data_IF_233174766433
#
_entry.id   IF_233174766433
#
_cell.length_a   1.000
_cell.length_b   1.000
_cell.length_c   1.000
_cell.angle_alpha   90.00
_cell.angle_beta   90.00
_cell.angle_gamma   90.00
#
_symmetry.space_group_name_H-M   'P 1'
#
loop_
_entity.id
_entity.type
_entity.pdbx_description
1 polymer ?
#
# COMPACT_ATOMS: atom_id res chain seq x y z
N UNK A 1 -18.69 23.41 12.95
CA UNK A 1 -20.40 23.57 11.45
C UNK A 1 -21.07 23.78 11.84
N UNK A 2 -21.56 24.41 13.54
CA UNK A 2 -22.98 24.65 13.38
C UNK A 2 -23.04 26.33 13.67
N UNK A 3 -21.88 27.11 13.50
CA UNK A 3 -21.53 28.29 13.60
C UNK A 3 -21.61 29.01 12.27
N UNK A 4 -21.59 28.47 10.97
CA UNK A 4 -21.65 29.30 9.84
C UNK A 4 -23.10 30.24 9.40
N UNK A 5 -24.08 29.08 9.68
CA UNK A 5 -25.44 29.82 9.59
C UNK A 5 -25.63 31.67 10.67
N UNK A 6 -24.90 31.43 11.44
CA UNK A 6 -24.53 32.17 12.84
C UNK A 6 -23.83 34.09 12.16
N UNK A 7 -22.91 33.19 11.35
CA UNK A 7 -21.42 34.20 10.40
C UNK A 7 -22.37 34.83 9.58
N UNK A 8 -23.27 34.67 9.10
CA UNK A 8 -23.93 34.76 7.68
C UNK A 8 -22.89 34.41 6.81
N UNK A 9 -22.45 32.81 6.70
CA UNK A 9 -21.53 32.16 5.77
C UNK A 9 -22.41 31.12 5.37
N UNK A 10 -22.88 30.45 4.27
CA UNK A 10 -23.01 29.29 3.53
C UNK A 10 -21.95 28.77 3.24
N UNK A 11 -22.29 27.26 3.14
CA UNK A 11 -20.81 26.48 3.35
C UNK A 11 -21.14 25.32 1.71
N UNK A 12 -20.55 25.68 1.00
CA UNK A 12 -20.36 25.24 -0.53
C UNK A 12 -19.59 24.00 -0.54
N UNK A 13 -20.21 22.83 -1.30
CA UNK A 13 -19.54 21.43 -1.51
C UNK A 13 -18.78 21.72 -2.19
N UNK A 14 -18.76 22.64 -3.63
CA UNK A 14 -17.79 22.78 -4.68
C UNK A 14 -16.80 24.07 -4.34
N UNK A 15 -15.67 23.61 -4.20
CA UNK A 15 -14.61 24.48 -4.02
C UNK A 15 -14.56 25.92 -5.10
N UNK A 16 -15.06 25.76 -6.29
CA UNK A 16 -14.98 26.19 -7.53
C UNK A 16 -15.82 27.28 -7.08
N UNK A 17 -17.43 27.41 -6.09
CA UNK A 17 -18.34 27.91 -6.01
C UNK A 17 -17.80 28.96 -5.03
N UNK A 18 -17.06 28.89 -4.14
CA UNK A 18 -17.07 29.71 -3.17
C UNK A 18 -15.81 31.16 -3.44
N UNK A 19 -16.37 31.85 -2.58
CA UNK A 19 -15.48 33.17 -2.67
C UNK A 19 -14.85 33.48 -1.71
N UNK A 20 -15.00 32.62 -0.60
CA UNK A 20 -14.06 32.58 0.27
C UNK A 20 -13.37 31.22 0.65
N UNK A 21 -12.48 31.05 0.74
CA UNK A 21 -11.82 29.67 1.12
C UNK A 21 -11.06 29.71 2.60
N UNK A 22 -11.65 29.08 3.29
CA UNK A 22 -10.58 29.21 4.92
C UNK A 22 -9.64 27.63 4.66
N UNK A 23 -8.34 27.89 5.10
CA UNK A 23 -7.18 26.59 5.30
C UNK A 23 -6.91 26.75 6.82
N UNK A 24 -7.23 25.57 7.04
CA UNK A 24 -6.64 25.27 8.55
C UNK A 24 -5.50 24.59 8.26
N UNK A 25 -4.67 25.23 8.62
CA UNK A 25 -3.03 24.89 9.13
C UNK A 25 -1.86 26.22 9.37
N UNK A 26 -1.00 25.60 9.32
CA UNK A 26 0.24 26.25 9.39
C UNK A 26 0.84 27.25 8.28
N UNK A 27 0.61 26.75 7.19
CA UNK A 27 1.28 27.30 5.51
C UNK A 27 -0.24 26.95 4.73
N UNK A 28 -0.04 28.01 3.59
CA UNK A 28 -1.12 27.94 2.31
C UNK A 28 -0.95 26.77 1.67
N UNK A 29 -1.81 25.77 1.19
CA UNK A 29 -1.23 24.69 0.10
C UNK A 29 -0.84 25.36 -0.85
N UNK A 30 -0.02 24.73 -1.80
CA UNK A 30 0.53 25.33 -3.12
C UNK A 30 -0.79 25.24 -4.10
N UNK A 31 -1.95 25.00 -4.11
CA UNK A 31 -3.54 25.07 -4.84
C UNK A 31 -3.60 25.74 -6.19
N UNK A 32 -3.61 25.55 -7.43
CA UNK A 32 -4.15 26.39 -7.93
C UNK A 32 -5.74 26.92 -8.25
N UNK A 33 -6.34 25.85 -7.31
CA UNK A 33 -7.67 25.85 -7.17
C UNK A 33 -7.96 27.30 -6.25
N UNK A 34 -7.59 27.61 -5.64
CA UNK A 34 -7.43 28.65 -4.32
C UNK A 34 -7.17 29.84 -5.19
N UNK A 35 -6.70 30.31 -6.73
CA UNK A 35 -6.61 31.05 -7.44
C UNK A 35 -7.54 32.53 -7.76
N UNK A 36 -7.59 33.25 -7.54
CA UNK A 36 -7.96 34.70 -7.84
C UNK A 36 -9.50 34.91 -6.53
N UNK A 37 -9.53 33.96 -5.43
CA UNK A 37 -10.24 33.42 -4.42
C UNK A 37 -9.89 34.64 -3.29
N UNK A 38 -10.46 34.58 -2.43
CA UNK A 38 -9.84 35.30 -0.57
C UNK A 38 -9.62 34.44 -0.21
N UNK A 39 -8.09 34.13 0.23
CA UNK A 39 -8.05 32.80 1.41
C UNK A 39 -7.70 33.47 2.76
N UNK A 40 -7.77 32.80 4.09
CA UNK A 40 -7.67 32.61 5.25
C UNK A 40 -7.02 31.88 5.55
N UNK A 41 -5.79 31.85 5.93
CA UNK A 41 -4.84 30.77 7.27
C UNK A 41 -5.23 30.98 8.28
N UNK A 42 -5.75 29.72 8.95
CA UNK A 42 -6.38 29.90 10.32
C UNK A 42 -5.90 28.74 10.79
N UNK A 43 -5.88 29.00 12.56
CA UNK A 43 -5.15 28.03 13.82
C UNK A 43 -5.94 26.77 13.79
N UNK A 44 -5.94 25.43 13.58
CA UNK A 44 -7.25 24.78 13.71
C UNK A 44 -7.91 24.77 15.60
N UNK A 45 -6.58 25.18 16.08
CA UNK A 45 -7.13 25.02 17.88
C UNK A 45 -8.28 26.11 17.92
N UNK A 46 -7.80 27.35 17.04
CA UNK A 46 -8.34 28.66 17.52
C UNK A 46 -9.57 28.56 16.54
N UNK A 47 -9.87 27.64 15.61
CA UNK A 47 -10.99 27.53 14.83
C UNK A 47 -12.39 26.42 15.74
N UNK A 48 -11.71 25.68 16.46
CA UNK A 48 -12.41 24.90 17.26
C UNK A 48 -12.82 25.34 18.83
N UNK A 49 -11.84 26.17 19.46
CA UNK A 49 -12.46 26.80 20.63
C UNK A 49 -13.14 27.97 20.41
N UNK A 50 -13.50 28.80 19.26
CA UNK A 50 -13.70 30.12 19.15
C UNK A 50 -14.21 30.18 17.81
N UNK A 51 -15.34 29.27 17.26
CA UNK A 51 -15.61 29.21 15.78
C UNK A 51 -16.50 30.25 15.11
N UNK A 52 -17.00 31.23 15.93
CA UNK A 52 -17.86 32.07 15.71
C UNK A 52 -17.10 33.09 15.81
N UNK A 53 -15.63 33.87 16.53
CA UNK A 53 -15.17 35.00 15.98
C UNK A 53 -13.88 34.44 14.66
N UNK A 54 -13.73 32.98 15.12
CA UNK A 54 -12.65 32.41 13.87
C UNK A 54 -13.40 32.55 12.30
N UNK A 55 -14.79 32.53 12.17
CA UNK A 55 -14.97 32.80 10.66
C UNK A 55 -15.46 34.55 10.73
N UNK A 56 -15.66 35.44 11.79
CA UNK A 56 -15.05 36.90 11.89
C UNK A 56 -14.57 37.74 10.93
N UNK A 57 -13.06 37.17 11.71
CA UNK A 57 -12.02 37.41 11.76
C UNK A 57 -11.37 36.79 9.51
N UNK A 58 -11.68 35.61 9.80
CA UNK A 58 -11.65 35.13 7.92
C UNK A 58 -12.28 35.19 7.01
N UNK A 59 -13.72 36.18 7.67
CA UNK A 59 -14.03 37.68 6.52
C UNK A 59 -13.35 38.67 6.37
N UNK A 60 -12.93 39.34 7.44
CA UNK A 60 -12.20 40.68 7.79
C UNK A 60 -10.92 40.49 6.75
N UNK A 61 -10.27 39.33 7.53
CA UNK A 61 -8.77 39.24 6.74
C UNK A 61 -8.64 38.17 5.81
N UNK A 62 -9.25 37.41 5.06
CA UNK A 62 -8.86 36.81 3.97
C UNK A 62 -8.19 37.92 2.85
N UNK A 63 -7.34 37.39 1.78
CA UNK A 63 -6.08 38.04 1.38
C UNK A 63 -6.73 37.18 -0.27
N UNK A 64 -6.71 38.15 -1.41
CA UNK A 64 -6.46 37.70 -2.36
C UNK A 64 -5.50 36.36 -3.03
N UNK A 65 -5.35 35.31 -2.71
CA UNK A 65 -4.84 34.27 -3.36
C UNK A 65 -4.47 34.11 -4.82
N UNK A 66 -3.09 34.35 -4.81
CA UNK A 66 -2.17 33.90 -6.34
C UNK A 66 -1.41 32.66 -5.64
N UNK A 67 -1.75 31.33 -5.86
CA UNK A 67 -0.79 30.50 -6.19
C UNK A 67 0.17 30.58 -5.96
N UNK A 68 1.45 30.29 -4.93
CA UNK A 68 2.78 30.66 -5.74
C UNK A 68 3.27 30.08 -7.25
N UNK A 69 3.04 30.91 -8.43
CA UNK A 69 3.53 30.66 -9.58
C UNK A 69 4.81 29.24 -9.76
N UNK A 70 4.23 27.89 -9.92
CA UNK A 70 4.92 27.64 -9.84
C UNK A 70 6.35 27.51 -10.60
N UNK A 71 7.49 27.53 -9.71
CA UNK A 71 8.80 27.72 -10.15
C UNK A 71 9.16 27.43 -11.85
N UNK A 72 8.79 28.10 -12.69
CA UNK A 72 9.35 27.59 -13.98
C UNK A 72 10.22 26.39 -14.20
N UNK A 73 9.76 25.23 -14.05
CA UNK A 73 11.14 24.58 -13.75
C UNK A 73 11.80 24.43 -15.10
N UNK A 74 13.27 24.89 -15.08
CA UNK A 74 13.73 24.82 -16.08
C UNK A 74 13.75 23.80 -17.53
N UNK A 75 12.87 24.51 -18.48
CA UNK A 75 13.16 23.81 -19.39
C UNK A 75 14.46 22.92 -19.93
N UNK A 76 14.36 21.29 -19.58
CA UNK A 76 15.72 20.49 -20.20
C UNK A 76 16.52 20.99 -21.04
N UNK A 77 17.65 21.63 -21.04
CA UNK A 77 18.67 21.60 -22.25
C UNK A 77 18.37 20.53 -23.19
N UNK A 78 18.27 20.64 -24.47
CA UNK A 78 18.49 19.84 -25.50
C UNK A 78 19.83 18.86 -25.02
N UNK A 79 18.97 17.11 -24.52
CA UNK A 79 19.77 16.18 -24.23
C UNK A 79 19.46 15.82 -23.02
N UNK A 80 18.66 16.16 -22.14
CA UNK A 80 18.74 15.61 -20.42
C UNK A 80 17.04 15.33 -20.56
N UNK A 81 17.47 13.82 -20.40
CA UNK A 81 15.93 12.92 -20.51
C UNK A 81 15.66 13.02 -18.94
N UNK A 82 13.78 13.20 -19.18
CA UNK A 82 12.98 13.32 -18.16
C UNK A 82 12.52 12.03 -17.86
N UNK A 83 12.79 11.36 -16.44
CA UNK A 83 12.03 10.36 -16.20
C UNK A 83 11.06 10.64 -14.61
N UNK A 84 10.06 9.31 -14.90
CA UNK A 84 9.58 9.56 -13.47
C UNK A 84 9.71 8.16 -13.47
N UNK A 85 9.52 7.42 -11.60
CA UNK A 85 9.89 6.36 -11.36
C UNK A 85 8.98 5.91 -10.41
N UNK A 86 8.33 5.08 -10.08
CA UNK A 86 7.49 4.22 -9.65
C UNK A 86 8.51 3.54 -8.19
N UNK A 87 8.86 3.32 -7.10
CA UNK A 87 9.50 2.34 -5.78
C UNK A 87 8.07 1.48 -5.26
N UNK A 88 8.04 0.51 -4.97
CA UNK A 88 7.14 0.03 -4.11
C UNK A 88 7.80 -1.58 -3.93
N UNK A 89 7.65 -1.61 -2.90
CA UNK A 89 8.01 -2.95 -2.25
C UNK A 89 7.19 -3.33 -0.70
N UNK A 90 6.48 -4.53 -0.84
CA UNK A 90 5.64 -4.96 -0.16
C UNK A 90 5.73 -4.45 1.49
N UNK A 91 6.41 -4.68 1.85
CA UNK A 91 7.01 -3.91 3.35
C UNK A 91 7.24 -2.41 3.15
N UNK A 92 7.07 -1.83 2.66
CA UNK A 92 7.58 -0.89 2.28
C UNK A 92 8.48 0.73 2.81
N UNK A 93 9.34 -0.19 3.42
CA UNK A 93 9.83 0.41 4.74
C UNK A 93 11.31 0.73 4.18
N UNK A 94 12.24 -0.72 3.58
CA UNK A 94 13.40 -0.81 3.41
C UNK A 94 13.87 -0.06 1.38
N UNK A 95 13.50 -1.36 1.11
CA UNK A 95 13.89 -1.22 -0.37
C UNK A 95 12.98 -0.21 -1.40
N UNK A 96 11.88 -0.08 -0.87
CA UNK A 96 11.03 1.29 -1.68
C UNK A 96 11.66 2.53 -1.53
N UNK A 97 12.66 2.88 -0.45
CA UNK A 97 13.32 4.23 -0.08
C UNK A 97 14.60 3.98 -0.58
N UNK A 98 15.34 3.38 -0.73
CA UNK A 98 16.74 3.00 -0.75
C UNK A 98 16.82 2.75 -2.51
N UNK A 99 15.59 1.80 -3.24
CA UNK A 99 15.86 1.68 -4.78
C UNK A 99 15.26 3.01 -4.92
N UNK A 100 14.73 4.50 -4.68
CA UNK A 100 14.18 5.61 -4.91
C UNK A 100 15.60 6.28 -4.75
N UNK A 101 16.27 6.03 -3.42
CA UNK A 101 17.26 7.13 -3.46
C UNK A 101 18.30 6.56 -4.55
N UNK A 102 18.82 5.45 -4.92
CA UNK A 102 19.34 4.63 -5.66
C UNK A 102 19.25 5.18 -7.48
N UNK A 103 17.66 5.18 -7.50
CA UNK A 103 17.56 5.57 -8.85
C UNK A 103 17.84 7.13 -9.09
N UNK A 104 17.14 7.77 -8.22
CA UNK A 104 17.56 9.67 -8.16
C UNK A 104 19.33 9.65 -8.39
N UNK A 105 19.97 8.89 -7.54
CA UNK A 105 21.53 9.25 -7.02
C UNK A 105 21.70 9.22 -9.06
N UNK A 106 21.54 7.53 -9.29
CA UNK A 106 21.65 7.24 -10.68
C UNK A 106 21.49 8.62 -11.80
N UNK A 107 20.10 8.70 -11.53
CA UNK A 107 20.07 9.54 -12.73
C UNK A 107 20.67 10.94 -12.77
N UNK A 108 20.58 11.40 -11.85
CA UNK A 108 21.59 12.63 -11.10
C UNK A 108 23.03 12.91 -11.70
N UNK A 109 23.63 11.52 -11.70
CA UNK A 109 24.97 11.62 -12.39
C UNK A 109 24.71 11.09 -13.70
N UNK A 110 23.65 10.70 -14.25
CA UNK A 110 23.71 10.77 -15.95
C UNK A 110 23.17 12.72 -16.43
N UNK A 111 22.66 13.17 -15.52
CA UNK A 111 22.54 14.78 -15.91
C UNK A 111 20.78 14.65 -16.37
N UNK A 112 20.31 13.38 -15.71
CA UNK A 112 18.54 13.50 -16.16
C UNK A 112 18.37 14.08 -14.71
N UNK A 113 16.53 14.71 -15.70
CA UNK A 113 15.89 15.15 -14.33
C UNK A 113 14.67 13.55 -13.75
N UNK A 114 14.86 13.71 -12.88
CA UNK A 114 14.26 12.64 -11.99
C UNK A 114 13.40 12.46 -11.29
N UNK A 115 11.56 12.02 -10.81
CA UNK A 115 11.11 12.01 -9.70
C UNK A 115 10.48 10.86 -9.51
N UNK A 116 10.86 10.48 -8.22
CA UNK A 116 10.61 9.13 -7.82
C UNK A 116 9.21 9.16 -6.45
N UNK A 117 8.12 8.70 -7.03
CA UNK A 117 7.36 8.39 -6.66
C UNK A 117 6.93 7.02 -5.57
N UNK A 118 7.66 7.22 -4.39
CA UNK A 118 7.67 5.64 -3.47
C UNK A 118 5.97 5.59 -2.80
N UNK A 119 5.83 4.02 -3.03
CA UNK A 119 4.88 3.76 -2.45
C UNK A 119 5.00 2.34 -1.44
N UNK A 120 4.86 2.94 -0.13
CA UNK A 120 5.02 1.71 0.85
C UNK A 120 3.66 1.64 1.78
N UNK A 121 4.32 1.07 2.72
CA UNK A 121 2.83 0.44 4.09
C UNK A 121 2.74 1.84 4.77
N UNK A 122 3.40 3.09 4.44
CA UNK A 122 3.37 4.11 5.45
C UNK A 122 2.55 5.39 4.20
N UNK A 123 2.76 5.08 2.67
CA UNK A 123 1.23 5.40 1.83
C UNK A 123 2.44 5.84 0.69
N UNK A 124 1.62 6.88 -0.08
CA UNK A 124 2.82 7.42 -1.52
C UNK A 124 3.52 8.79 -0.56
N UNK A 125 4.85 8.52 -0.96
CA UNK A 125 5.55 9.78 -0.94
C UNK A 125 5.61 10.36 -2.60
N UNK A 126 6.50 11.52 -2.41
CA UNK A 126 6.40 12.26 -3.74
C UNK A 126 5.84 11.78 -5.32
N UNK A 127 4.37 12.28 -4.69
CA UNK A 127 3.25 11.88 -6.05
C UNK A 127 3.77 12.48 -7.09
N UNK A 128 3.77 11.86 -8.21
CA UNK A 128 3.91 12.61 -10.12
C UNK A 128 2.55 12.77 -10.12
N UNK A 129 2.69 14.33 -10.50
CA UNK A 129 1.82 14.61 -11.01
C UNK A 129 1.28 14.68 -12.64
N UNK A 130 0.28 14.95 -13.06
CA UNK A 130 -0.07 14.83 -14.43
C UNK A 130 0.50 15.57 -15.52
N UNK A 131 1.18 16.48 -14.90
CA UNK A 131 2.21 17.47 -15.60
C UNK A 131 3.23 16.48 -16.29
N UNK A 132 4.22 16.16 -14.79
CA UNK A 132 5.70 15.60 -14.51
C UNK A 132 4.90 14.57 -15.35
N UNK A 133 3.99 13.68 -15.57
CA UNK A 133 4.10 12.30 -16.32
C UNK A 133 3.77 12.95 -18.13
N UNK A 134 2.56 13.87 -18.50
CA UNK A 134 3.40 14.29 -19.88
C UNK A 134 4.32 15.01 -20.20
N UNK A 135 5.33 15.54 -19.68
CA UNK A 135 6.48 15.62 -20.04
C UNK A 135 7.80 14.20 -19.92
N UNK A 136 7.60 13.82 -18.98
CA UNK A 136 8.17 12.44 -18.95
C UNK A 136 8.72 11.27 -20.25
N UNK A 137 9.52 11.53 -20.74
CA UNK A 137 10.23 11.13 -22.05
C UNK A 137 10.57 9.36 -21.61
N UNK A 138 10.27 8.74 -20.04
CA UNK A 138 10.36 7.34 -19.59
C UNK A 138 10.22 7.27 -18.69
N UNK A 139 9.13 5.83 -18.17
CA UNK A 139 8.45 5.29 -16.81
C UNK A 139 9.34 4.39 -16.42
N UNK A 140 9.67 4.52 -15.33
CA UNK A 140 10.59 3.25 -14.36
C UNK A 140 9.70 2.72 -13.36
N UNK A 141 9.27 1.96 -13.32
CA UNK A 141 8.33 0.94 -12.51
C UNK A 141 9.23 -0.11 -11.53
N UNK A 142 9.64 0.37 -10.81
CA UNK A 142 10.39 -0.84 -9.49
C UNK A 142 9.95 -1.15 -8.24
N UNK A 143 8.96 -2.49 -9.15
CA UNK A 143 8.28 -3.01 -8.23
C UNK A 143 7.87 -4.47 -7.34
N UNK A 144 7.69 -4.67 -6.23
CA UNK A 144 7.31 -6.39 -6.01
C UNK A 144 6.03 -6.46 -5.63
N UNK A 145 5.18 -5.51 -5.60
CA UNK A 145 3.79 -5.51 -5.41
C UNK A 145 3.33 -5.04 -6.62
N UNK A 146 1.71 -5.08 -7.10
CA UNK A 146 0.83 -4.16 -7.71
C UNK A 146 0.50 -3.09 -7.44
N UNK A 147 0.51 -2.36 -8.65
CA UNK A 147 0.75 -0.40 -7.95
C UNK A 147 -0.05 0.07 -9.32
N UNK A 148 -1.21 0.63 -9.00
CA UNK A 148 -1.60 2.26 -9.88
C UNK A 148 -1.41 2.60 -11.29
N UNK A 149 -1.06 2.32 -11.62
CA UNK A 149 -0.06 3.34 -13.43
C UNK A 149 -0.73 3.55 -14.10
N UNK A 150 -2.33 3.81 -13.77
CA UNK A 150 -3.14 3.79 -14.77
C UNK A 150 -3.11 5.09 -15.81
N UNK A 151 -2.28 6.09 -14.93
CA UNK A 151 -1.84 7.74 -15.05
C UNK A 151 -0.64 7.89 -15.92
N UNK A 152 0.07 6.90 -16.32
CA UNK A 152 1.30 6.31 -17.20
C UNK A 152 0.75 5.79 -18.33
N UNK A 153 -0.75 5.78 -18.63
CA UNK A 153 -0.73 5.39 -20.26
C UNK A 153 -0.41 6.34 -21.71
N UNK A 154 0.51 5.30 -22.50
CA UNK A 154 0.62 6.14 -23.29
C UNK A 154 2.40 5.93 -23.65
N UNK A 155 2.35 6.37 -21.59
CA UNK A 155 4.28 6.37 -22.10
C UNK A 155 5.18 5.32 -22.05
N UNK A 156 6.11 5.62 -22.99
CA UNK A 156 7.34 4.80 -22.77
C UNK A 156 7.47 4.11 -20.99
N UNK A 157 6.90 2.53 -20.67
CA UNK A 157 7.41 2.17 -19.73
C UNK A 157 8.12 0.99 -19.58
N UNK A 158 9.09 0.78 -18.30
CA UNK A 158 10.17 -0.39 -18.27
C UNK A 158 10.02 -0.73 -16.51
N UNK A 159 9.41 -1.82 -16.72
CA UNK A 159 9.33 -2.68 -15.01
C UNK A 159 10.45 -3.43 -14.29
N UNK A 160 10.97 -3.38 -13.37
CA UNK A 160 11.69 -4.05 -12.64
C UNK A 160 11.01 -4.29 -11.15
N UNK A 161 12.73 -5.05 -10.65
CA UNK A 161 12.31 -5.25 -9.13
C UNK A 161 12.64 -4.33 -8.29
N UNK A 162 12.10 -4.35 -7.23
CA UNK A 162 12.92 -3.10 -6.38
C UNK A 162 14.72 -3.38 -5.98
N UNK A 163 14.93 -5.08 -5.59
CA UNK A 163 16.67 -5.79 -5.46
C UNK A 163 16.81 -5.06 -6.93
N UNK A 164 16.76 -5.11 -8.27
CA UNK A 164 17.70 -5.03 -8.97
C UNK A 164 17.67 -3.75 -9.18
N UNK A 165 17.02 -2.77 -8.84
CA UNK A 165 16.84 -1.11 -9.01
C UNK A 165 17.86 -1.02 -8.28
N UNK A 166 18.06 -1.60 -6.83
CA UNK A 166 19.00 -1.10 -5.84
C UNK A 166 20.35 -1.58 -6.01
N UNK A 167 20.77 -3.29 -6.09
CA UNK A 167 21.74 -3.87 -6.50
C UNK A 167 22.32 -3.10 -7.69
N UNK A 168 21.66 -3.00 -9.28
CA UNK A 168 22.09 -2.88 -10.04
C UNK A 168 21.80 -1.98 -11.38
N UNK A 169 21.28 -0.60 -10.52
CA UNK A 169 20.64 0.59 -10.58
C UNK A 169 21.18 1.33 -12.31
N UNK A 170 22.30 0.81 -12.14
CA UNK A 170 22.91 1.47 -13.73
C UNK A 170 22.35 0.69 -15.02
N UNK A 171 22.19 -0.94 -14.65
CA UNK A 171 22.09 -1.13 -15.83
C UNK A 171 20.85 -1.42 -16.35
N UNK A 172 19.87 -1.21 -15.00
CA UNK A 172 18.33 -1.49 -15.17
C UNK A 172 17.68 -0.20 -15.84
N UNK A 173 18.99 1.12 -15.95
CA UNK A 173 18.59 2.35 -16.13
C UNK A 173 18.70 2.27 -17.48
N UNK A 174 19.73 1.76 -18.50
CA UNK A 174 20.33 1.35 -19.67
C UNK A 174 19.54 0.54 -20.57
N UNK A 175 18.82 -0.56 -19.67
CA UNK A 175 17.76 -1.13 -20.27
C UNK A 175 16.54 -0.44 -20.40
N UNK A 176 16.26 0.33 -19.41
CA UNK A 176 14.85 1.47 -19.28
C UNK A 176 14.96 1.94 -20.87
N UNK A 177 15.89 2.68 -20.90
CA UNK A 177 15.86 3.92 -22.34
C UNK A 177 16.09 3.19 -23.34
N UNK A 178 16.50 1.46 -23.39
CA UNK A 178 15.86 0.64 -24.74
C UNK A 178 15.15 -0.39 -24.79
N UNK A 179 14.58 -0.69 -23.88
CA UNK A 179 13.56 -1.86 -23.73
C UNK A 179 12.01 -1.18 -23.32
N UNK A 180 12.27 -0.15 -23.19
CA UNK A 180 10.99 0.45 -22.62
C UNK A 180 9.87 0.50 -23.60
N UNK A 181 8.43 0.17 -23.65
CA UNK A 181 7.35 -0.44 -24.43
C UNK A 181 6.33 1.05 -23.94
N UNK A 182 5.63 1.21 -24.96
CA UNK A 182 4.42 2.07 -24.40
C UNK A 182 3.36 1.10 -23.76
N UNK A 183 3.23 1.93 -22.82
CA UNK A 183 2.52 1.45 -21.17
C UNK A 183 0.59 1.62 -21.55
N UNK A 184 0.00 0.44 -21.76
CA UNK A 184 -1.40 0.38 -22.13
C UNK A 184 -2.51 0.05 -20.61
N UNK A 185 -2.94 0.65 -19.95
CA UNK A 185 -3.49 0.20 -18.82
C UNK A 185 -5.01 -0.63 -19.27
N UNK A 186 -5.13 -1.69 -18.60
CA UNK A 186 -5.70 -2.87 -19.14
C UNK A 186 -7.01 -2.42 -18.90
N UNK A 187 -7.95 -1.34 -19.57
CA UNK A 187 -9.44 -0.71 -19.52
C UNK A 187 -9.90 -1.36 -20.45
N UNK A 188 -10.16 -2.68 -20.99
CA UNK A 188 -11.13 -3.16 -21.36
C UNK A 188 -10.43 -4.90 -21.58
N UNK A 189 -11.22 -5.92 -21.38
CA UNK A 189 -11.09 -7.21 -21.23
C UNK A 189 -10.91 -7.07 -23.15
N UNK A 190 -9.38 -7.17 -23.53
CA UNK A 190 -8.70 -7.50 -24.14
C UNK A 190 -8.45 -9.07 -24.47
N UNK A 191 -9.62 -9.76 -25.56
CA UNK A 191 -9.21 -11.48 -25.81
C UNK A 191 -8.18 -11.70 -25.89
N UNK A 192 -7.68 -12.42 -25.03
CA UNK A 192 -6.40 -12.75 -25.31
C UNK A 192 -6.30 -13.77 -26.63
N UNK A 193 -5.81 -13.97 -27.19
CA UNK A 193 -5.86 -14.90 -28.40
C UNK A 193 -5.57 -16.27 -27.71
N UNK A 194 -6.05 -16.86 -27.80
CA UNK A 194 -5.65 -18.32 -27.46
C UNK A 194 -4.54 -19.16 -28.06
N UNK A 195 -4.09 -19.51 -27.05
CA UNK A 195 -2.68 -20.25 -26.99
C UNK A 195 -1.66 -20.38 -25.70
N UNK A 196 -2.24 -21.19 -24.72
CA UNK A 196 -1.78 -22.08 -23.73
C UNK A 196 -0.94 -20.54 -22.30
N UNK A 197 -1.77 -20.30 -22.16
CA UNK A 197 -1.02 -19.26 -20.82
C UNK A 197 -1.51 -19.52 -19.17
N UNK A 198 -2.64 -20.71 -19.19
CA UNK A 198 -3.16 -20.76 -17.66
C UNK A 198 -1.85 -21.20 -16.65
N UNK A 199 -1.03 -21.92 -17.23
CA UNK A 199 0.19 -22.11 -16.13
C UNK A 199 0.56 -21.64 -15.62
N UNK A 200 1.12 -20.21 -16.25
CA UNK A 200 2.08 -19.18 -16.00
C UNK A 200 1.55 -18.51 -14.63
N UNK A 201 0.31 -18.28 -14.90
CA UNK A 201 -0.65 -17.39 -13.85
C UNK A 201 -0.64 -18.48 -12.46
N UNK A 202 -1.05 -19.46 -12.72
CA UNK A 202 -1.24 -20.33 -11.39
C UNK A 202 0.54 -20.70 -10.46
N UNK A 203 1.31 -20.96 -11.53
CA UNK A 203 2.63 -21.31 -11.23
C UNK A 203 2.99 -19.85 -10.34
N UNK A 204 3.11 -18.67 -10.63
CA UNK A 204 3.33 -17.50 -10.17
C UNK A 204 2.14 -17.34 -8.87
N UNK A 205 1.12 -17.56 -8.61
CA UNK A 205 0.95 -17.28 -7.50
C UNK A 205 1.24 -18.65 -6.23
N UNK A 206 1.18 -19.59 -7.27
CA UNK A 206 1.94 -20.47 -6.31
C UNK A 206 3.71 -19.94 -5.75
N UNK A 207 4.25 -19.74 -6.60
CA UNK A 207 5.36 -18.79 -6.14
C UNK A 207 5.52 -18.00 -5.43
N UNK A 208 4.50 -17.02 -5.50
CA UNK A 208 4.33 -15.54 -4.43
C UNK A 208 3.58 -16.34 -2.99
N UNK A 209 3.09 -17.24 -2.82
CA UNK A 209 2.51 -17.86 -1.67
C UNK A 209 4.18 -18.92 -0.66
N UNK A 210 4.98 -19.36 -1.60
CA UNK A 210 6.04 -20.20 -0.89
C UNK A 210 6.92 -19.20 -0.75
N UNK A 211 7.41 -17.91 -1.72
CA UNK A 211 8.39 -16.98 -1.16
C UNK A 211 7.87 -16.13 0.05
N UNK A 212 6.95 -16.07 0.51
CA UNK A 212 6.29 -15.54 1.92
C UNK A 212 6.32 -16.52 3.03
N UNK A 213 6.01 -17.89 2.78
CA UNK A 213 6.28 -18.90 3.96
C UNK A 213 7.77 -19.04 3.77
N UNK A 214 8.96 -19.04 2.83
CA UNK A 214 10.04 -19.54 2.92
C UNK A 214 10.83 -18.56 4.39
N UNK A 215 10.92 -17.33 4.88
CA UNK A 215 11.46 -16.77 6.01
C UNK A 215 10.91 -17.82 7.24
N UNK A 216 9.49 -17.74 7.32
CA UNK A 216 8.95 -18.73 8.77
C UNK A 216 9.76 -19.65 8.86
N UNK A 217 10.19 -20.65 7.61
CA UNK A 217 10.39 -22.10 7.67
C UNK A 217 12.05 -21.92 8.25
N UNK A 218 12.40 -20.77 7.66
CA UNK A 218 13.86 -20.78 8.25
C UNK A 218 14.22 -20.38 9.44
N UNK A 219 13.33 -19.18 10.02
CA UNK A 219 13.27 -18.83 11.11
C UNK A 219 12.76 -19.69 11.87
N UNK A 220 11.82 -20.70 11.56
CA UNK A 220 11.18 -21.97 12.72
C UNK A 220 12.22 -22.85 13.00
N UNK A 221 12.76 -22.74 11.44
CA UNK A 221 13.91 -24.21 11.36
C UNK A 221 15.64 -23.71 12.46
N UNK A 222 15.42 -22.41 12.80
CA UNK A 222 17.07 -22.20 13.46
C UNK A 222 16.79 -21.65 14.83
N UNK A 223 15.37 -21.62 14.95
CA UNK A 223 14.98 -21.54 16.60
C UNK A 223 14.98 -23.02 17.12
N UNK A 224 14.18 -24.40 16.25
CA UNK A 224 14.68 -25.59 16.53
C UNK A 224 15.84 -26.01 16.93
N UNK A 225 16.82 -25.52 16.14
CA UNK A 225 18.06 -25.99 15.90
C UNK A 225 19.11 -25.59 17.36
N UNK A 226 18.34 -24.01 17.55
CA UNK A 226 18.99 -23.37 18.77
C UNK A 226 19.21 -24.20 20.10
N UNK A 227 17.02 -24.85 20.26
CA UNK A 227 16.34 -25.20 20.96
C UNK A 227 17.55 -26.58 21.51
N UNK A 228 17.65 -27.48 20.41
CA UNK A 228 18.29 -28.31 20.55
C UNK A 228 20.40 -28.38 21.09
N UNK A 229 20.71 -27.08 20.75
CA UNK A 229 22.31 -26.73 21.32
C UNK A 229 21.92 -26.62 22.83
N UNK A 230 20.71 -26.18 23.49
CA UNK A 230 20.78 -26.37 24.75
C UNK A 230 20.72 -27.95 25.78
N UNK A 231 20.38 -29.02 24.47
CA UNK A 231 20.33 -30.52 24.83
C UNK A 231 19.21 -31.15 23.87
N UNK A 232 19.39 -32.22 23.89
CA UNK A 232 18.15 -32.97 22.94
C UNK A 232 16.18 -32.91 23.51
N UNK A 233 16.99 -33.22 24.41
CA UNK A 233 15.31 -32.98 25.74
C UNK A 233 15.43 -31.45 26.40
N UNK A 234 16.36 -30.51 26.38
CA UNK A 234 16.30 -29.64 27.06
C UNK A 234 14.82 -28.98 26.91
N UNK A 235 14.02 -28.99 25.62
CA UNK A 235 12.81 -28.39 25.28
C UNK A 235 11.26 -29.49 26.71
N UNK A 236 11.80 -29.73 26.94
CA UNK A 236 10.61 -31.04 27.70
C UNK A 236 10.85 -30.56 29.05
N UNK A 237 11.67 -29.66 29.24
CA UNK A 237 11.86 -28.74 30.82
C UNK A 237 10.86 -27.56 30.67
N UNK A 238 9.60 -27.14 31.20
CA UNK A 238 8.67 -26.29 31.02
C UNK A 238 9.16 -24.68 31.70
N UNK A 239 9.05 -23.73 31.13
CA UNK A 239 9.77 -22.31 30.86
C UNK A 239 11.33 -22.23 31.33
N UNK A 240 11.91 -22.96 30.25
CA UNK A 240 13.20 -22.93 29.99
C UNK A 240 13.34 -22.28 28.41
N UNK A 241 14.59 -21.76 28.14
CA UNK A 241 14.75 -21.04 27.12
C UNK A 241 14.11 -21.98 25.66
N UNK A 242 15.02 -23.33 26.39
CA UNK A 242 14.99 -24.35 25.14
C UNK A 242 13.64 -24.30 24.67
N UNK A 243 12.78 -24.47 25.64
CA UNK A 243 11.43 -25.31 25.59
C UNK A 243 10.88 -23.68 24.93
N UNK A 244 11.23 -22.62 25.68
CA UNK A 244 10.45 -21.44 24.41
C UNK A 244 10.79 -21.40 22.67
N UNK A 245 12.09 -21.88 22.50
CA UNK A 245 12.43 -22.04 21.40
C UNK A 245 12.26 -23.14 20.21
N UNK A 246 11.65 -23.91 21.33
CA UNK A 246 11.19 -25.00 20.63
C UNK A 246 9.21 -24.82 19.73
N UNK A 247 9.00 -24.07 21.18
CA UNK A 247 7.62 -24.11 20.93
C UNK A 247 7.16 -22.67 20.05
N UNK A 248 8.00 -21.66 19.47
CA UNK A 248 8.57 -20.14 18.63
C UNK A 248 8.48 -21.17 17.26
N UNK A 249 9.85 -21.93 17.43
CA UNK A 249 10.11 -22.43 16.25
C UNK A 249 9.04 -23.57 15.51
N UNK A 250 8.99 -24.98 16.33
CA UNK A 250 8.11 -25.86 16.36
C UNK A 250 6.59 -25.67 16.22
N UNK A 251 6.04 -25.53 17.34
CA UNK A 251 4.71 -25.05 18.13
C UNK A 251 4.34 -23.99 16.60
N UNK A 252 4.85 -22.97 17.10
CA UNK A 252 4.13 -21.59 16.34
C UNK A 252 4.71 -21.25 15.06
N UNK A 253 5.75 -21.61 14.40
CA UNK A 253 6.31 -20.78 12.98
C UNK A 253 5.95 -21.59 11.83
N UNK A 254 5.89 -23.46 12.33
CA UNK A 254 5.98 -24.14 11.93
C UNK A 254 3.95 -24.54 11.26
N UNK A 255 3.66 -23.69 12.80
CA UNK A 255 1.97 -24.40 12.58
C UNK A 255 1.66 -23.25 11.15
N UNK A 256 2.19 -21.53 11.38
CA UNK A 256 2.15 -20.99 10.45
C UNK A 256 2.28 -20.74 9.22
N UNK A 257 2.70 -21.83 9.26
CA UNK A 257 3.53 -22.57 7.18
C UNK A 257 2.28 -22.55 6.47
N UNK A 258 1.20 -22.76 6.98
CA UNK A 258 0.33 -23.09 5.52
C UNK A 258 -0.76 -22.24 6.11
N UNK A 259 -1.15 -21.37 6.74
CA UNK A 259 -2.05 -20.03 6.70
C UNK A 259 -1.21 -19.36 6.04
N UNK A 260 0.36 -18.90 6.23
CA UNK A 260 1.07 -17.46 5.41
C UNK A 260 0.84 -18.04 3.59
N UNK A 261 1.19 -19.37 3.72
CA UNK A 261 1.28 -19.92 2.14
C UNK A 261 -0.07 -19.45 1.78
N UNK A 262 -1.29 -20.16 1.90
CA UNK A 262 -2.33 -20.07 1.49
C UNK A 262 -2.92 -18.86 1.35
N UNK A 263 -3.09 -17.63 2.59
CA UNK A 263 -2.63 -16.35 2.53
C UNK A 263 -2.33 -15.16 1.04
N UNK A 264 -1.02 -15.85 0.89
CA UNK A 264 -0.32 -15.25 -0.03
C UNK A 264 -0.53 -15.48 -1.47
N UNK A 265 -1.16 -16.55 -1.29
CA UNK A 265 -1.33 -17.25 -2.69
C UNK A 265 -2.91 -16.07 -3.03
N UNK A 266 -3.76 -16.40 -1.93
CA UNK A 266 -4.73 -15.83 -2.13
C UNK A 266 -4.65 -14.39 -2.42
N UNK A 267 -3.55 -13.31 -1.66
CA UNK A 267 -3.40 -12.22 -1.71
C UNK A 267 -2.94 -11.86 -3.33
N UNK A 268 -2.01 -12.78 -3.95
CA UNK A 268 -1.41 -12.45 -5.48
C UNK A 268 -2.57 -12.66 -6.20
N UNK A 269 -4.13 -13.01 -6.13
CA UNK A 269 -4.74 -12.96 -7.18
C UNK A 269 -5.85 -12.27 -6.86
N UNK A 270 -6.38 -11.58 -5.31
CA UNK A 270 -7.40 -10.42 -4.56
C UNK A 270 -6.62 -9.58 -4.33
N UNK A 271 -5.59 -9.55 -4.11
CA UNK A 271 -4.83 -8.27 -2.73
C UNK A 271 -5.55 -8.30 -1.64
N UNK A 272 -5.27 -7.12 -0.74
CA UNK A 272 -5.87 -7.16 0.35
C UNK A 272 -7.39 -7.66 1.07
N UNK A 273 -7.87 -8.06 -0.32
CA UNK A 273 -9.43 -8.68 0.14
C UNK A 273 -9.01 -10.25 0.03
N UNK A 274 -8.16 -10.86 -0.68
CA UNK A 274 -8.13 -12.02 -0.52
C UNK A 274 -7.39 -12.53 0.81
N UNK A 275 -6.57 -11.60 1.43
CA UNK A 275 -5.31 -12.17 2.40
C UNK A 275 -6.27 -13.02 3.84
N UNK A 276 -7.20 -12.21 4.11
CA UNK A 276 -7.71 -13.09 5.13
C UNK A 276 -8.42 -14.13 5.37
N UNK A 277 -9.33 -14.36 3.74
CA UNK A 277 -9.92 -15.55 3.59
C UNK A 277 -8.79 -16.57 3.31
N UNK A 278 -7.92 -16.43 2.78
CA UNK A 278 -6.83 -16.94 2.21
C UNK A 278 -6.32 -18.03 3.83
N UNK A 279 -6.06 -16.89 4.52
CA UNK A 279 -5.19 -17.54 6.24
C UNK A 279 -5.88 -18.31 7.03
N UNK A 280 -7.69 -17.91 6.79
CA UNK A 280 -8.51 -18.84 7.85
C UNK A 280 -8.72 -19.91 6.78
N UNK A 281 -8.97 -19.99 5.64
CA UNK A 281 -8.55 -21.15 4.76
C UNK A 281 -7.16 -22.30 5.08
N UNK A 282 -5.91 -21.81 4.80
CA UNK A 282 -4.92 -22.65 5.47
C UNK A 282 -5.04 -23.31 6.61
N UNK A 283 -5.76 -22.24 7.56
CA UNK A 283 -5.29 -22.82 9.01
C UNK A 283 -6.81 -24.01 9.04
N UNK A 284 -7.65 -23.57 8.48
CA UNK A 284 -8.71 -24.82 8.58
C UNK A 284 -7.79 -26.24 7.85
N UNK A 285 -7.23 -25.82 6.66
CA UNK A 285 -6.67 -26.56 5.56
C UNK A 285 -5.93 -27.66 7.13
N UNK A 286 -4.59 -26.82 7.74
CA UNK A 286 -4.32 -27.73 8.96
C UNK A 286 -4.61 -28.27 9.94
N UNK A 287 -5.83 -28.02 10.39
CA UNK A 287 -6.74 -28.51 11.07
C UNK A 287 -7.43 -29.64 11.02
N UNK A 288 -7.98 -29.53 10.12
CA UNK A 288 -8.92 -30.68 9.05
C UNK A 288 -8.11 -31.70 8.45
N UNK A 289 -6.24 -31.61 8.69
CA UNK A 289 -6.04 -32.42 8.49
C UNK A 289 -5.49 -32.80 6.74
N UNK A 290 -6.21 -32.01 5.99
CA UNK A 290 -5.40 -31.70 4.68
C UNK A 290 -3.90 -31.12 4.31
N UNK A 291 -3.59 -30.31 5.38
CA UNK A 291 -2.31 -29.88 5.23
C UNK A 291 -1.84 -29.02 4.48
N UNK A 292 -0.59 -29.07 3.86
CA UNK A 292 0.10 -28.26 2.83
C UNK A 292 -1.16 -28.28 1.44
N UNK A 293 -1.11 -29.44 1.02
CA UNK A 293 -2.11 -29.79 -0.37
C UNK A 293 -3.18 -29.08 0.24
N UNK A 294 -4.12 -29.10 0.46
CA UNK A 294 -5.49 -28.61 1.22
C UNK A 294 -5.05 -26.94 1.51
N UNK A 295 -4.11 -26.47 2.03
CA UNK A 295 -3.56 -24.86 2.36
C UNK A 295 -3.50 -24.43 0.81
N UNK A 296 -2.61 -25.35 -0.22
CA UNK A 296 -3.03 -24.47 -1.67
C UNK A 296 -3.91 -24.65 -2.07
N UNK A 297 -4.48 -25.84 -2.36
CA UNK A 297 -6.49 -25.30 -2.84
C UNK A 297 -7.10 -24.45 -2.35
N UNK A 298 -7.32 -24.28 -0.92
CA UNK A 298 -8.06 -23.31 0.14
C UNK A 298 -7.47 -21.92 -0.23
N UNK A 299 -6.28 -21.44 -0.43
CA UNK A 299 -5.21 -20.57 -1.14
C UNK A 299 -6.47 -19.85 -2.16
N UNK A 300 -5.92 -20.75 -3.60
CA UNK A 300 -6.84 -20.54 -5.13
C UNK A 300 -7.81 -19.97 -4.75
N UNK A 301 -8.70 -21.22 -4.24
CA UNK A 301 -10.11 -21.02 -3.46
C UNK A 301 -10.79 -19.55 -3.24
N UNK A 302 -10.02 -19.53 -2.08
CA UNK A 302 -10.25 -18.37 -1.24
C UNK A 302 -9.67 -16.99 -1.96
N UNK A 303 -9.03 -17.09 -2.58
CA UNK A 303 -8.52 -15.98 -4.13
C UNK A 303 -8.95 -15.25 -4.92
N UNK A 304 -9.78 -16.93 -5.83
CA UNK A 304 -11.21 -16.73 -6.61
C UNK A 304 -12.11 -16.40 -6.02
N UNK A 305 -12.27 -16.53 -5.28
CA UNK A 305 -14.15 -16.08 -4.57
C UNK A 305 -14.11 -15.08 -3.71
N UNK A 306 -12.58 -14.21 -3.56
CA UNK A 306 -12.72 -12.92 -3.03
C UNK A 306 -12.67 -11.81 -4.04
N UNK A 307 -11.56 -12.21 -5.58
CA UNK A 307 -11.90 -11.88 -6.26
C UNK A 307 -13.30 -11.96 -7.00
N UNK A 308 -13.81 -12.64 -7.20
CA UNK A 308 -15.02 -12.90 -7.57
C UNK A 308 -16.31 -11.52 -6.96
N UNK A 309 -15.90 -11.76 -5.66
CA UNK A 309 -16.63 -10.86 -4.77
C UNK A 309 -16.63 -9.80 -4.97
N UNK A 310 -15.15 -9.17 -5.19
CA UNK A 310 -14.82 -7.80 -5.34
C UNK A 310 -15.12 -7.05 -6.82
N UNK A 311 -15.00 -8.07 -7.54
CA UNK A 311 -14.93 -7.81 -9.07
C UNK A 311 -16.93 -7.47 -9.26
N UNK A 312 -17.74 -8.27 -8.86
CA UNK A 312 -19.53 -8.15 -9.06
C UNK A 312 -19.81 -7.68 -8.38
N UNK A 313 -19.44 -7.52 -6.62
CA UNK A 313 -20.54 -6.51 -5.96
C UNK A 313 -19.67 -5.36 -5.87
N UNK A 314 -20.45 -4.18 -6.76
CA UNK A 314 -20.82 -2.63 -6.66
C UNK A 314 -21.73 -2.14 -5.75
N UNK A 315 -20.68 -2.49 -4.31
CA UNK A 315 -21.22 -1.35 -3.30
C UNK A 315 -21.84 0.09 -3.65
N UNK A 316 -22.71 0.55 -2.76
CA UNK A 316 -23.12 2.18 -3.25
C UNK A 316 -22.16 2.48 -1.76
N UNK A 317 -22.21 3.83 -2.51
CA UNK A 317 -21.02 4.71 -1.48
C UNK A 317 -21.36 4.38 0.15
N UNK A 318 -22.28 4.53 0.91
CA UNK A 318 -22.49 4.30 1.85
C UNK A 318 -22.43 3.53 3.00
N UNK A 319 -21.98 1.83 2.34
CA UNK A 319 -21.17 0.83 3.03
C UNK A 319 -19.73 1.14 3.48
N UNK A 320 -18.86 2.12 2.33
CA UNK A 320 -17.14 1.97 2.74
C UNK A 320 -17.04 2.96 4.16
N UNK A 321 -18.04 3.84 4.80
CA UNK A 321 -17.51 4.27 6.09
C UNK A 321 -18.18 2.90 7.06
N UNK A 322 -18.58 2.03 7.36
CA UNK A 322 -19.31 1.03 8.01
C UNK A 322 -18.05 -0.21 8.33
N UNK A 323 -16.98 -0.08 7.51
CA UNK A 323 -16.24 -1.37 7.63
C UNK A 323 -15.19 -1.63 8.78
N UNK A 324 -15.11 -0.15 9.42
CA UNK A 324 -14.37 0.03 10.70
C UNK A 324 -15.10 -0.39 11.92
N UNK A 325 -16.57 -0.31 11.64
CA UNK A 325 -17.60 -0.32 12.63
C UNK A 325 -17.63 -1.93 13.26
N UNK A 326 -18.42 -2.67 11.77
CA UNK A 326 -19.17 -3.48 12.07
C UNK A 326 -17.85 -4.94 12.48
N UNK A 327 -16.35 -4.17 11.73
CA UNK A 327 -15.62 -5.80 11.76
C UNK A 327 -14.86 -6.10 13.34
N UNK A 328 -14.23 -5.29 14.24
CA UNK A 328 -14.00 -4.80 15.09
C UNK A 328 -14.63 -5.82 16.21
N UNK A 329 -15.50 -5.01 16.54
CA UNK A 329 -16.24 -5.70 17.89
C UNK A 329 -16.92 -7.07 17.40
N UNK A 330 -17.51 -7.62 16.87
CA UNK A 330 -17.79 -8.73 16.89
C UNK A 330 -17.03 -10.28 16.48
N UNK A 331 -15.84 -10.35 16.27
CA UNK A 331 -14.66 -11.21 16.59
C UNK A 331 -14.12 -11.41 17.93
N UNK A 332 -14.75 -10.29 18.94
CA UNK A 332 -14.17 -10.25 20.08
C UNK A 332 -14.95 -10.37 21.35
N UNK A 333 -16.65 -10.71 21.00
CA UNK A 333 -16.91 -11.01 21.98
C UNK A 333 -18.06 -12.29 21.91
N UNK A 334 -17.67 -12.78 21.14
CA UNK A 334 -18.32 -14.27 21.39
C UNK A 334 -17.45 -15.72 21.64
N UNK A 335 -16.57 -15.41 22.17
CA UNK A 335 -15.97 -16.43 22.84
C UNK A 335 -15.05 -16.28 23.80
N UNK A 336 -15.53 -15.43 25.04
CA UNK A 336 -14.70 -14.99 26.36
C UNK A 336 -16.13 -15.17 27.77
N UNK A 337 -16.52 -16.14 28.00
CA UNK A 337 -17.39 -16.41 29.49
C UNK A 337 -16.49 -16.17 30.26
N UNK A 338 -16.51 -15.03 30.81
CA UNK A 338 -16.03 -14.10 31.83
C UNK A 338 -16.68 -14.10 32.86
N UNK A 339 -17.47 -14.32 33.61
CA UNK A 339 -18.18 -14.22 34.41
C UNK A 339 -19.07 -15.42 35.38
N UNK A 340 -18.66 -16.19 36.42
CA UNK A 340 -18.79 -16.63 37.58
C UNK A 340 -18.45 -17.33 38.24
N UNK A 341 -17.62 -16.87 39.02
CA UNK A 341 -17.21 -17.33 40.58
C UNK A 341 -16.47 -16.66 41.33
N UNK A 342 -16.76 -15.74 42.05
CA UNK A 342 -16.61 -14.92 43.33
C UNK A 342 -17.52 -14.60 43.93
N UNK A 343 -18.52 -15.80 44.27
CA UNK A 343 -19.87 -15.21 45.44
C UNK A 343 -20.13 -16.46 46.13
N UNK A 344 -19.63 -17.20 46.22
CA UNK A 344 -20.30 -18.49 47.85
C UNK A 344 -19.32 -19.28 48.18
N UNK A 345 -18.72 -19.32 49.53
CA UNK A 345 -18.10 -20.17 49.85
C UNK A 345 -16.45 -20.22 50.32
#
# INVERSE_FOLDING_TARGET
>A
MPAAPKAHLELIDNPNDAELAIVLGTALPADSALNGKNVYLGDINRAVAHPELFLGEAKDHAKPYVAPAAVAVPAAAQGQKRIVAVTACPTGVAHTFMAAEAIETEAKKRGWWVKVETRGSVGAGNAITPEEVAEADLVIVAADIEVDLAKFAGKPMYRTTTGLALKKTAQELDKAVTEAKPYQPSGKPQAAAEGKKESAGAYRHLLTGVSYMLPMVVAGGLCIALSFAFGIKAFEVKDTLAAALMQIGGGSAFALMVPVLAGFIAFSIADRPGLTPGLIGGMLAVSGGSGFIGGIIAGFLAGYVAKAISTKLKLPQSMEALKPILIIPAGLQSDRGFGNDLSDR
#
